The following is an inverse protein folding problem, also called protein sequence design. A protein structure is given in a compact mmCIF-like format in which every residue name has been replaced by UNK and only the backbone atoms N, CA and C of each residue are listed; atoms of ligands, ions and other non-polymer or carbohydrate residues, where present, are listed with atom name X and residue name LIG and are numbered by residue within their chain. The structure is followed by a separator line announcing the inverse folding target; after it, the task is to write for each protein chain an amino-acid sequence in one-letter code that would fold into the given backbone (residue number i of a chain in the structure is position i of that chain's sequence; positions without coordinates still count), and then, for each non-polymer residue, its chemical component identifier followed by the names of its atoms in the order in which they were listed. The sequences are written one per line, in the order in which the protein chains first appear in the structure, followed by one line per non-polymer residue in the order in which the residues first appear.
data_IF_591767316497
#
_entry.id   IF_591767316497
#
_cell.length_a   1.000
_cell.length_b   1.000
_cell.length_c   1.000
_cell.angle_alpha   90.00
_cell.angle_beta   90.00
_cell.angle_gamma   90.00
#
_symmetry.space_group_name_H-M   'P 1'
#
loop_
_entity.id
_entity.type
_entity.pdbx_description
1 polymer ?
#
# COMPACT_ATOMS: atom_id res chain seq x y z
N UNK A 1 -10.87 -2.12 -7.45
CA UNK A 1 -10.15 -1.17 -8.73
C UNK A 1 -11.35 -1.25 -9.49
N UNK A 2 -12.28 -0.47 -9.36
CA UNK A 2 -13.36 -0.36 -10.73
C UNK A 2 -13.38 0.80 -11.04
N UNK A 3 -13.97 1.28 -12.77
CA UNK A 3 -13.53 2.74 -13.21
C UNK A 3 -14.70 3.82 -12.74
N UNK A 4 -15.61 3.08 -11.55
CA UNK A 4 -16.50 4.67 -11.38
C UNK A 4 -16.78 4.21 -10.06
N UNK A 5 -16.98 5.54 -9.57
CA UNK A 5 -17.73 5.92 -8.27
C UNK A 5 -19.32 5.10 -7.99
N UNK A 6 -19.83 5.09 -9.02
CA UNK A 6 -21.17 4.40 -8.99
C UNK A 6 -21.19 2.95 -9.07
N UNK A 7 -19.94 2.30 -10.22
CA UNK A 7 -19.82 0.95 -9.54
C UNK A 7 -19.25 0.02 -8.80
N UNK A 8 -18.47 1.34 -7.59
CA UNK A 8 -17.79 1.06 -6.44
C UNK A 8 -19.27 1.11 -5.15
N UNK A 9 -20.06 2.77 -5.40
CA UNK A 9 -21.03 2.19 -4.31
C UNK A 9 -22.30 1.30 -4.54
N UNK A 10 -22.41 0.71 -5.85
CA UNK A 10 -23.48 -0.86 -6.46
C UNK A 10 -22.17 -1.60 -5.53
N UNK A 11 -21.24 -2.04 -5.75
CA UNK A 11 -20.59 -3.33 -4.97
C UNK A 11 -20.79 -3.00 -2.98
N UNK A 12 -20.06 -1.92 -3.42
CA UNK A 12 -20.10 -1.55 -1.34
C UNK A 12 -21.63 -1.85 -0.75
N UNK A 13 -22.96 -1.71 -1.61
CA UNK A 13 -24.24 -1.57 -1.72
C UNK A 13 -24.59 -3.23 -1.32
N UNK A 14 -23.96 -4.05 -2.17
CA UNK A 14 -24.29 -5.29 -2.42
C UNK A 14 -23.46 -6.32 -1.49
N UNK A 15 -22.33 -5.88 -0.84
CA UNK A 15 -21.90 -6.79 -0.25
C UNK A 15 -22.33 -5.95 1.57
N UNK A 16 -22.79 -5.06 1.79
CA UNK A 16 -23.56 -4.48 2.97
C UNK A 16 -22.39 -4.31 4.12
N UNK A 17 -22.82 -5.10 4.94
CA UNK A 17 -21.98 -5.44 6.39
C UNK A 17 -21.26 -6.98 6.34
N UNK A 18 -21.10 -7.83 5.03
CA UNK A 18 -19.71 -8.37 4.87
C UNK A 18 -18.30 -7.80 4.62
N UNK A 19 -18.50 -6.72 4.24
CA UNK A 19 -17.55 -5.91 4.33
C UNK A 19 -17.29 -4.54 4.59
N UNK A 20 -16.34 -4.51 5.77
CA UNK A 20 -16.07 -3.29 6.13
C UNK A 20 -14.59 -2.43 5.91
N UNK A 21 -13.84 -2.97 5.14
CA UNK A 21 -12.66 -2.26 4.67
C UNK A 21 -12.50 -2.37 2.95
N UNK A 22 -12.21 -1.13 2.68
CA UNK A 22 -12.53 -0.85 1.54
C UNK A 22 -10.99 -0.67 0.56
N UNK A 23 -10.37 -0.99 -0.29
CA UNK A 23 -9.19 -0.36 -0.83
C UNK A 23 -9.58 -0.20 -1.96
N UNK A 24 -8.93 1.60 -2.46
CA UNK A 24 -9.43 2.42 -3.52
C UNK A 24 -7.43 2.55 -3.57
N UNK A 25 -7.17 2.24 -5.22
CA UNK A 25 -6.51 2.62 -6.30
C UNK A 25 -6.53 3.98 -6.85
N UNK A 26 -5.78 4.04 -7.80
CA UNK A 26 -5.39 4.89 -8.91
C UNK A 26 -6.53 4.84 -9.72
N UNK A 27 -7.08 4.26 -10.74
CA UNK A 27 -8.11 3.53 -11.44
C UNK A 27 -9.63 4.80 -10.68
N UNK A 28 -9.73 4.19 -9.48
CA UNK A 28 -10.99 5.02 -8.72
C UNK A 28 -10.72 6.02 -8.21
N UNK A 29 -9.51 6.22 -7.55
CA UNK A 29 -8.93 7.72 -7.08
C UNK A 29 -8.89 8.68 -8.45
N UNK A 30 -8.77 8.63 -9.54
CA UNK A 30 -8.66 9.67 -10.34
C UNK A 30 -9.96 10.10 -11.18
N UNK A 31 -11.31 8.85 -10.60
CA UNK A 31 -12.39 8.63 -11.22
C UNK A 31 -13.49 9.41 -10.40
N UNK A 32 -12.82 10.01 -9.22
CA UNK A 32 -13.48 10.97 -7.82
C UNK A 32 -13.38 10.28 -6.68
N UNK A 33 -12.87 9.01 -6.50
CA UNK A 33 -13.07 8.01 -5.33
C UNK A 33 -12.05 8.38 -4.24
N UNK A 34 -11.72 9.60 -4.30
CA UNK A 34 -10.79 10.59 -2.92
C UNK A 34 -12.51 10.74 -2.18
N UNK A 35 -13.40 11.60 -3.07
CA UNK A 35 -14.35 11.84 -1.67
C UNK A 35 -15.14 10.39 -1.51
N UNK A 36 -15.35 9.55 -2.37
CA UNK A 36 -15.99 8.17 -1.74
C UNK A 36 -15.05 7.56 -0.22
N UNK A 37 -13.53 7.72 -0.84
CA UNK A 37 -12.86 7.51 0.47
C UNK A 37 -13.19 8.17 2.15
N UNK A 38 -13.06 9.58 1.42
CA UNK A 38 -13.98 10.77 2.80
C UNK A 38 -15.08 10.21 3.53
N UNK A 39 -16.32 10.08 2.30
CA UNK A 39 -17.64 9.37 3.09
C UNK A 39 -17.53 8.12 3.86
N UNK A 40 -16.93 7.02 3.17
CA UNK A 40 -16.22 5.63 3.52
C UNK A 40 -15.95 5.63 5.41
N UNK A 41 -14.95 6.45 5.31
CA UNK A 41 -14.19 6.83 6.13
C UNK A 41 -15.34 7.38 7.51
N UNK A 42 -16.02 8.59 6.98
CA UNK A 42 -16.97 9.19 7.92
C UNK A 42 -18.15 7.83 8.42
N UNK A 43 -18.21 6.99 7.86
CA UNK A 43 -19.17 6.18 7.84
C UNK A 43 -18.98 4.88 8.91
N UNK A 44 -17.58 5.02 9.08
CA UNK A 44 -16.63 3.94 10.12
C UNK A 44 -16.18 3.14 9.38
N UNK A 45 -16.53 2.80 8.46
CA UNK A 45 -15.85 2.07 7.14
C UNK A 45 -13.88 2.08 7.43
N UNK A 46 -13.17 1.33 7.24
CA UNK A 46 -11.77 1.17 7.17
C UNK A 46 -11.64 1.59 5.92
N UNK A 47 -10.44 2.33 5.17
CA UNK A 47 -9.79 2.81 3.74
C UNK A 47 -8.58 2.57 3.61
N UNK A 48 -8.62 1.64 2.86
CA UNK A 48 -7.00 1.55 2.53
C UNK A 48 -6.78 2.61 1.07
N UNK A 49 -6.31 3.60 1.61
CA UNK A 49 -5.97 4.58 -0.05
C UNK A 49 -4.23 3.78 -0.47
N UNK A 50 -4.01 3.17 -1.73
CA UNK A 50 -3.16 2.44 -2.48
C UNK A 50 -2.89 3.61 -3.37
N UNK A 51 -2.03 4.67 -3.41
CA UNK A 51 -1.47 5.58 -3.69
C UNK A 51 -0.03 5.52 -4.24
N UNK A 52 0.58 4.59 -3.66
CA UNK A 52 2.54 4.28 -3.94
C UNK A 52 2.64 5.57 -4.09
N UNK A 53 2.46 6.64 -2.96
CA UNK A 53 3.09 7.67 -3.28
C UNK A 53 4.94 8.16 -3.52
N UNK A 54 4.95 8.83 -4.51
CA UNK A 54 6.87 8.93 -4.52
C UNK A 54 7.06 10.48 -4.82
N UNK A 55 7.80 11.53 -4.40
CA UNK A 55 8.14 12.40 -4.85
C UNK A 55 9.30 13.42 -3.62
N UNK A 56 9.50 14.28 -3.84
CA UNK A 56 10.20 15.23 -3.19
C UNK A 56 9.78 15.25 -1.27
N UNK A 57 10.42 15.07 -0.95
CA UNK A 57 10.28 14.52 0.50
C UNK A 57 8.59 15.80 1.67
N UNK A 58 9.12 16.90 0.89
CA UNK A 58 8.18 18.01 1.13
C UNK A 58 6.78 17.89 0.49
N UNK A 59 6.76 17.30 -0.33
CA UNK A 59 5.68 16.68 -1.23
C UNK A 59 4.85 15.90 -1.04
N UNK A 60 5.71 14.50 -0.32
CA UNK A 60 5.49 13.22 0.44
C UNK A 60 4.82 14.22 1.65
N UNK A 61 5.22 14.61 2.42
CA UNK A 61 5.09 15.39 3.61
C UNK A 61 3.30 15.59 3.57
N UNK A 62 3.07 16.64 2.64
CA UNK A 62 2.08 17.48 2.86
C UNK A 62 0.78 16.47 2.20
N UNK A 63 1.37 15.44 1.48
CA UNK A 63 0.55 14.84 1.05
C UNK A 63 -0.54 13.72 1.98
N UNK A 64 0.85 13.37 2.93
CA UNK A 64 0.52 12.78 3.80
C UNK A 64 -0.36 13.04 5.18
N UNK A 65 0.23 14.86 5.37
CA UNK A 65 -0.77 15.62 6.12
C UNK A 65 -2.25 15.51 5.66
N UNK A 66 -3.03 15.94 4.80
CA UNK A 66 -3.92 15.70 3.90
C UNK A 66 -4.91 14.57 4.19
N UNK A 67 -3.96 13.17 3.96
CA UNK A 67 -4.56 12.14 3.53
C UNK A 67 -4.89 12.01 5.27
N UNK A 68 -4.24 12.13 6.21
CA UNK A 68 -4.24 11.68 7.65
C UNK A 68 -6.02 12.66 8.19
N UNK A 69 -6.31 13.41 7.00
CA UNK A 69 -7.11 14.70 7.53
C UNK A 69 -8.53 14.04 7.51
N UNK A 70 -8.11 12.56 5.91
CA UNK A 70 -9.14 11.99 6.08
C UNK A 70 -10.25 10.79 6.15
N UNK A 71 -9.14 10.59 7.45
CA UNK A 71 -9.78 9.79 8.73
C UNK A 71 -9.37 8.24 8.08
N UNK A 72 -9.02 8.11 6.74
CA UNK A 72 -8.61 6.49 6.02
C UNK A 72 -7.64 5.66 7.21
N UNK A 73 -7.76 4.81 6.93
CA UNK A 73 -6.78 3.96 7.60
C UNK A 73 -5.70 3.44 7.06
N UNK A 74 -5.18 3.41 6.25
CA UNK A 74 -3.92 2.74 5.56
C UNK A 74 -3.54 3.77 4.62
N UNK A 75 -2.27 4.55 3.97
CA UNK A 75 -1.89 4.87 2.95
C UNK A 75 -0.44 3.88 2.61
N UNK A 76 -0.46 3.69 1.19
CA UNK A 76 0.95 3.53 0.81
C UNK A 76 1.71 4.60 0.36
N UNK A 77 2.89 4.38 0.20
CA UNK A 77 4.20 4.97 -0.02
C UNK A 77 5.20 3.88 -0.96
N UNK A 78 5.86 4.18 -1.58
CA UNK A 78 7.61 3.69 -2.05
C UNK A 78 8.30 3.86 -1.07
N UNK A 79 8.82 2.38 -0.62
CA UNK A 79 9.93 2.42 0.57
C UNK A 79 11.08 2.81 -0.10
N UNK A 80 11.24 4.18 -0.19
CA UNK A 80 12.59 5.16 0.05
C UNK A 80 12.73 5.57 1.20
N UNK A 81 14.56 5.85 2.18
CA UNK A 81 13.80 5.99 3.01
C UNK A 81 13.77 7.30 3.30
N UNK A 82 14.05 8.07 2.47
CA UNK A 82 13.44 9.89 2.71
C UNK A 82 12.35 9.88 2.70
N UNK A 83 11.58 9.45 1.73
CA UNK A 83 9.88 9.51 1.30
C UNK A 83 9.75 9.17 3.14
N UNK A 84 9.62 7.88 2.69
CA UNK A 84 9.15 6.88 4.37
C UNK A 84 9.86 8.16 5.84
N UNK A 85 10.74 8.42 6.05
CA UNK A 85 11.42 9.52 7.08
C UNK A 85 10.33 10.64 7.03
N UNK A 86 10.16 11.64 6.21
CA UNK A 86 8.99 12.79 5.72
C UNK A 86 7.88 12.15 6.13
N UNK A 87 7.15 11.07 5.54
CA UNK A 87 5.66 10.75 5.63
C UNK A 87 5.57 10.29 7.06
N UNK A 88 6.60 9.54 8.02
CA UNK A 88 6.20 9.37 9.29
C UNK A 88 6.18 10.33 9.94
N UNK A 89 6.92 11.60 9.93
CA UNK A 89 7.18 12.39 11.23
C UNK A 89 5.77 13.22 10.27
N UNK A 90 5.48 13.36 9.46
CA UNK A 90 3.96 13.98 9.01
C UNK A 90 2.91 13.74 8.99
N UNK A 91 2.83 12.32 9.43
CA UNK A 91 1.72 11.29 10.26
C UNK A 91 0.91 11.43 11.88
N UNK A 92 2.38 12.01 12.58
CA UNK A 92 2.24 12.03 13.43
C UNK A 92 1.73 12.53 14.59
N UNK A 93 0.90 12.00 15.55
CA UNK A 93 -0.38 12.09 16.56
C UNK A 93 -1.64 11.91 15.39
N UNK A 94 -1.59 10.99 14.10
CA UNK A 94 -2.71 10.67 13.51
C UNK A 94 -2.62 8.98 13.59
N UNK A 95 -4.17 8.63 13.22
CA UNK A 95 -4.47 6.73 13.54
C UNK A 95 -3.70 6.37 12.16
N UNK A 96 -3.30 7.17 11.39
CA UNK A 96 -2.80 6.59 9.97
C UNK A 96 -1.57 5.51 9.93
N UNK A 97 -2.15 4.47 9.12
CA UNK A 97 -0.69 3.20 9.24
C UNK A 97 -0.17 3.50 7.70
N UNK A 98 0.94 3.76 7.92
CA UNK A 98 1.47 4.04 6.52
C UNK A 98 2.18 3.09 6.45
N UNK A 99 2.09 2.62 4.94
CA UNK A 99 2.56 0.95 4.31
C UNK A 99 3.89 1.16 3.44
N UNK A 100 4.61 0.91 3.58
CA UNK A 100 6.43 1.50 2.32
C UNK A 100 5.63 -0.31 1.27
N UNK A 101 5.67 0.34 0.31
CA UNK A 101 5.73 -0.40 -0.93
C UNK A 101 6.78 -0.88 -1.31
N UNK A 102 7.28 -2.12 -1.29
CA UNK A 102 8.89 -2.79 -0.91
C UNK A 102 9.35 -2.63 -2.72
N UNK A 103 8.85 -3.77 -3.46
CA UNK A 103 9.25 -4.32 -4.71
C UNK A 103 7.78 -4.64 -5.28
N UNK A 104 7.29 -3.98 -6.42
CA UNK A 104 6.14 -4.21 -6.96
C UNK A 104 6.27 -5.51 -7.01
N UNK A 105 4.60 -6.55 -7.23
CA UNK A 105 4.65 -7.97 -7.13
C UNK A 105 4.50 -8.39 -8.96
N UNK A 106 4.34 -7.27 -9.46
CA UNK A 106 4.54 -7.15 -11.22
C UNK A 106 6.24 -7.41 -12.00
N UNK A 107 7.28 -6.98 -10.48
CA UNK A 107 8.63 -6.84 -10.98
C UNK A 107 9.16 -8.07 -10.94
N UNK A 108 9.95 -8.45 -11.68
CA UNK A 108 11.27 -9.75 -11.33
C UNK A 108 12.53 -8.47 -11.62
N UNK A 109 13.33 -9.95 -11.91
CA UNK A 109 14.49 -10.03 -11.58
C UNK A 109 15.08 -8.69 -13.04
N UNK A 110 14.79 -9.30 -13.88
CA UNK A 110 14.96 -7.98 -15.28
C UNK A 110 14.38 -7.06 -15.20
N UNK A 111 12.92 -6.77 -15.03
CA UNK A 111 12.47 -5.32 -14.57
C UNK A 111 13.29 -4.31 -13.53
N UNK A 112 13.28 -5.34 -12.76
CA UNK A 112 14.51 -4.67 -11.77
C UNK A 112 16.20 -3.97 -12.43
N UNK A 113 16.24 -4.74 -13.29
CA UNK A 113 17.64 -4.52 -13.85
C UNK A 113 17.57 -3.10 -15.22
N UNK A 114 16.33 -3.42 -15.85
CA UNK A 114 16.17 -2.17 -16.71
C UNK A 114 15.75 -1.27 -15.88
N UNK A 115 15.49 -0.96 -14.55
CA UNK A 115 14.74 0.34 -13.42
C UNK A 115 16.38 0.69 -12.76
N UNK A 116 17.49 -0.11 -13.47
CA UNK A 116 19.03 0.65 -12.88
C UNK A 116 19.40 -0.74 -11.60
N UNK A 117 18.50 -1.17 -10.67
CA UNK A 117 18.66 -2.08 -10.23
C UNK A 117 19.73 -3.20 -10.19
N UNK A 118 21.15 -3.22 -9.58
CA UNK A 118 21.78 -4.53 -9.28
C UNK A 118 21.50 -5.65 -8.10
N UNK A 119 20.64 -5.72 -8.04
CA UNK A 119 20.40 -6.76 -6.92
C UNK A 119 18.88 -7.64 -7.38
N UNK A 120 18.73 -8.79 -6.67
CA UNK A 120 17.43 -9.79 -6.77
C UNK A 120 16.03 -8.84 -6.05
N UNK A 121 14.98 -9.18 -6.74
CA UNK A 121 13.47 -9.03 -5.94
C UNK A 121 13.81 -8.77 -4.75
N UNK A 122 14.11 -10.33 -4.05
CA UNK A 122 13.75 -11.06 -2.72
C UNK A 122 14.85 -10.42 -1.87
N UNK A 123 16.29 -9.65 -2.66
CA UNK A 123 17.20 -9.11 -1.69
C UNK A 123 16.90 -7.52 -1.44
N UNK A 124 16.30 -6.42 -2.45
CA UNK A 124 15.63 -5.47 -2.64
C UNK A 124 14.16 -5.00 -1.15
N UNK A 125 13.32 -6.50 -1.62
CA UNK A 125 12.48 -6.54 -0.57
C UNK A 125 12.84 -6.53 1.07
N UNK A 126 13.96 -7.18 1.54
CA UNK A 126 14.33 -7.33 2.55
C UNK A 126 15.06 -6.25 3.23
N UNK A 127 15.62 -5.62 1.82
CA UNK A 127 16.76 -4.11 2.58
C UNK A 127 15.19 -3.29 3.01
N UNK A 128 14.71 -2.83 1.57
CA UNK A 128 13.37 -1.99 2.35
C UNK A 128 12.53 -2.34 2.80
N UNK A 129 12.40 -3.76 3.71
CA UNK A 129 11.58 -3.66 4.70
C UNK A 129 12.65 -3.44 6.44
N UNK A 130 13.86 -3.67 6.18
CA UNK A 130 14.61 -2.76 7.42
C UNK A 130 14.51 -1.67 7.10
N UNK A 131 14.80 -0.59 6.32
CA UNK A 131 14.21 0.85 6.41
C UNK A 131 13.26 1.21 6.63
N UNK A 132 11.78 0.07 6.06
CA UNK A 132 10.75 0.75 6.59
C UNK A 132 10.37 0.52 8.24
N UNK A 133 11.33 -0.76 8.85
CA UNK A 133 11.24 -0.62 10.18
C UNK A 133 12.12 0.62 10.84
N UNK A 134 13.11 0.69 10.40
CA UNK A 134 13.80 1.94 10.84
C UNK A 134 13.30 3.30 10.87
N UNK A 135 12.70 3.60 9.33
CA UNK A 135 11.76 4.68 9.69
C UNK A 135 10.70 5.10 10.40
N UNK A 136 9.93 3.78 11.16
CA UNK A 136 8.92 3.95 12.21
C UNK A 136 7.80 3.34 10.87
N UNK A 137 7.97 3.05 10.05
CA UNK A 137 6.68 2.90 9.23
C UNK A 137 5.64 1.91 10.38
N UNK A 138 4.52 1.77 9.98
CA UNK A 138 3.66 1.02 10.59
C UNK A 138 3.20 0.08 9.93
N UNK A 139 3.87 -0.05 8.43
CA UNK A 139 4.03 -1.44 8.09
C UNK A 139 4.54 -1.19 6.31
N UNK A 140 4.42 -2.53 5.59
CA UNK A 140 4.86 -2.18 4.47
C UNK A 140 4.07 -3.74 3.50
N UNK A 141 4.54 -3.68 2.26
CA UNK A 141 3.89 -4.35 1.23
C UNK A 141 4.95 -5.61 0.48
N UNK A 142 4.77 -6.46 0.34
CA UNK A 142 5.78 -7.07 -0.23
C UNK A 142 4.81 -8.62 -1.01
N UNK A 143 5.47 -9.35 -1.98
CA UNK A 143 5.24 -10.94 -2.09
C UNK A 143 4.87 -11.93 -0.88
N UNK A 144 3.41 -12.73 -0.94
CA UNK A 144 3.37 -13.57 0.08
C UNK A 144 5.03 -14.62 0.36
N UNK A 145 5.75 -14.50 -0.78
CA UNK A 145 6.61 -15.37 -0.64
C UNK A 145 7.85 -15.04 -0.04
N UNK A 146 7.93 -13.35 0.31
CA UNK A 146 9.21 -13.01 1.23
C UNK A 146 8.24 -13.40 2.72
N UNK A 147 6.85 -13.00 2.92
CA UNK A 147 6.29 -12.96 4.07
C UNK A 147 7.27 -13.15 5.14
N UNK A 148 7.51 -14.78 5.22
CA UNK A 148 8.16 -14.81 6.36
C UNK A 148 9.24 -14.79 7.16
N UNK A 149 10.14 -14.40 6.04
CA UNK A 149 11.65 -13.69 6.11
C UNK A 149 11.49 -12.28 6.54
N UNK A 150 10.35 -11.83 6.03
CA UNK A 150 10.32 -10.19 6.08
C UNK A 150 9.59 -9.92 7.92
N UNK A 151 8.55 -10.87 8.22
CA UNK A 151 8.10 -10.71 9.74
C UNK A 151 9.22 -10.68 10.31
N UNK A 152 10.32 -12.02 9.94
CA UNK A 152 11.60 -12.25 10.86
C UNK A 152 12.49 -11.14 10.91
N UNK A 153 12.08 -10.10 10.10
CA UNK A 153 13.10 -9.18 10.28
C UNK A 153 12.37 -7.43 10.79
N UNK A 154 11.25 -7.78 10.48
CA UNK A 154 10.30 -6.80 11.13
C UNK A 154 9.36 -6.78 12.48
N UNK A 155 9.57 -7.64 12.83
CA UNK A 155 8.81 -8.13 14.24
C UNK A 155 7.71 -8.32 14.20
N UNK A 156 6.89 -8.70 15.22
CA UNK A 156 5.19 -9.28 15.49
C UNK A 156 4.38 -7.70 14.94
N UNK A 157 5.02 -6.29 15.29
CA UNK A 157 4.34 -4.94 15.35
C UNK A 157 3.76 -4.71 14.14
N UNK A 158 4.61 -4.55 13.10
CA UNK A 158 4.20 -3.93 11.60
C UNK A 158 3.46 -4.55 10.80
N UNK A 159 2.65 -3.96 10.80
CA UNK A 159 1.81 -4.34 9.48
C UNK A 159 2.13 -5.32 8.11
N UNK A 160 2.00 -6.67 7.34
CA UNK A 160 2.61 -7.05 6.02
C UNK A 160 1.52 -7.04 5.35
N UNK A 161 1.26 -6.31 4.09
CA UNK A 161 0.65 -6.48 2.99
C UNK A 161 0.61 -7.34 2.16
N UNK A 162 0.00 -8.35 2.03
CA UNK A 162 0.24 -9.50 0.37
C UNK A 162 -0.67 -9.19 -0.29
N UNK A 163 -0.46 -8.65 -1.71
CA UNK A 163 -1.16 -8.37 -2.55
C UNK A 163 -0.50 -9.49 -3.58
N UNK A 164 -1.60 -9.99 -4.59
CA UNK A 164 -1.12 -10.85 -5.65
C UNK A 164 -1.60 -12.45 -5.51
N UNK A 165 -1.94 -12.95 -4.24
CA UNK A 165 -2.40 -14.10 -3.99
C UNK A 165 -3.76 -14.64 -5.01
N UNK A 166 -3.46 -15.79 -5.57
CA UNK A 166 -4.63 -16.24 -6.60
C UNK A 166 -4.72 -17.53 -5.85
N UNK A 167 -6.38 -17.95 -6.01
CA UNK A 167 -6.95 -19.46 -5.69
C UNK A 167 -5.92 -20.51 -6.99
N UNK A 168 -5.83 -21.64 -6.59
CA UNK A 168 -5.24 -22.44 -7.08
C UNK A 168 -6.01 -22.40 -8.60
N UNK A 169 -4.94 -22.66 -10.18
CA UNK A 169 -6.09 -22.49 -11.03
C UNK A 169 -6.45 -21.03 -11.51
N UNK A 170 -6.49 -20.11 -10.83
CA UNK A 170 -6.82 -18.79 -10.83
C UNK A 170 -5.91 -18.27 -12.38
N UNK A 171 -6.33 -17.51 -12.90
CA UNK A 171 -5.39 -16.95 -13.62
C UNK A 171 -4.28 -15.46 -12.71
N UNK A 172 -3.10 -15.38 -13.19
CA UNK A 172 -2.27 -14.62 -12.69
C UNK A 172 -2.34 -13.32 -12.46
N UNK A 173 -2.92 -12.96 -14.46
CA UNK A 173 -2.75 -11.45 -14.88
C UNK A 173 -1.24 -11.08 -15.12
N UNK A 174 -1.01 -10.13 -14.66
CA UNK A 174 0.38 -8.42 -14.80
C UNK A 174 1.09 -9.72 -13.73
N UNK A 175 0.91 -10.58 -12.89
CA UNK A 175 1.61 -10.53 -11.58
C UNK A 175 2.09 -11.64 -11.87
N UNK A 176 4.11 -11.70 -11.68
CA UNK A 176 4.87 -12.78 -12.13
C UNK A 176 5.68 -12.92 -10.57
N UNK A 177 5.36 -12.80 -9.38
CA UNK A 177 5.32 -12.77 -8.13
C UNK A 177 4.34 -13.57 -7.16
N UNK A 178 3.75 -14.41 -7.56
CA UNK A 178 2.33 -15.08 -7.11
C UNK A 178 2.31 -16.05 -6.01
N UNK A 179 1.76 -16.46 -5.32
CA UNK A 179 1.41 -17.75 -4.76
C UNK A 179 -0.06 -18.43 -4.85
#
# INVERSE_FOLDING_TARGET
DVPSVTEAKSIISELGHHASFYKIGYQLAFAGGLDLARDLAREGRKVFLDMKLLDIDTTVAKAVENVAKMGVTMLTLHAYPKAMKAAVEAAKGSPLTLLGVTVLTSMDEADLADAGYSTTPRELVLRRAIQARDAGMGGLVCSAEEATEVRALVGPDMAIVTPGIRPAGADKGDQKRVM
#
